data_IF_155581838962
#
_entry.id   IF_155581838962
#
_cell.length_a   1.000
_cell.length_b   1.000
_cell.length_c   1.000
_cell.angle_alpha   90.00
_cell.angle_beta   90.00
_cell.angle_gamma   90.00
#
_symmetry.space_group_name_H-M   'P 1'
#
loop_
_entity.id
_entity.type
_entity.pdbx_description
1 polymer ?
#
# COMPACT_ATOMS: atom_id res chain seq x y z
N UNK A 1 11.53 31.11 -23.60
CA UNK A 1 11.57 31.50 -22.15
C UNK A 1 10.02 31.00 -21.95
N UNK A 2 9.31 32.04 -21.99
CA UNK A 2 8.03 31.82 -21.70
C UNK A 2 6.97 30.77 -21.91
N UNK A 3 7.05 29.74 -23.09
CA UNK A 3 6.26 28.14 -23.34
C UNK A 3 7.36 27.53 -22.26
N UNK A 4 8.48 27.25 -22.23
CA UNK A 4 9.15 25.81 -21.25
C UNK A 4 8.65 26.25 -19.47
N UNK A 5 7.87 27.79 -19.13
CA UNK A 5 7.66 27.74 -18.00
C UNK A 5 6.05 27.42 -18.38
N UNK A 6 4.99 27.97 -18.86
CA UNK A 6 3.71 27.27 -19.71
C UNK A 6 3.93 26.06 -19.42
N UNK A 7 4.76 25.20 -19.57
CA UNK A 7 4.82 23.80 -19.88
C UNK A 7 4.71 22.84 -18.56
N UNK A 8 6.24 24.20 -17.62
CA UNK A 8 6.54 23.44 -16.42
C UNK A 8 5.18 23.43 -15.59
N UNK A 9 4.37 24.58 -15.54
CA UNK A 9 3.45 24.72 -14.70
C UNK A 9 2.11 23.86 -14.83
N UNK A 10 1.81 23.80 -16.40
CA UNK A 10 0.73 22.76 -16.86
C UNK A 10 1.12 21.24 -16.43
N UNK A 11 2.82 20.41 -16.76
CA UNK A 11 2.72 19.59 -15.44
C UNK A 11 2.52 19.65 -14.24
N UNK A 12 3.14 20.28 -13.74
CA UNK A 12 3.22 20.55 -12.21
C UNK A 12 1.53 20.62 -11.63
N UNK A 13 0.77 21.71 -12.43
CA UNK A 13 -0.83 21.27 -12.38
C UNK A 13 -1.51 20.23 -12.40
N UNK A 14 -1.07 19.03 -13.54
CA UNK A 14 -1.37 17.53 -13.78
C UNK A 14 -1.18 16.86 -12.39
N UNK A 15 -0.27 16.93 -12.17
CA UNK A 15 0.73 15.87 -11.11
C UNK A 15 -0.07 16.51 -9.56
N UNK A 16 -0.44 17.84 -9.16
CA UNK A 16 -1.36 18.42 -8.28
C UNK A 16 -2.60 17.74 -8.71
N UNK A 17 -3.39 17.84 -9.63
CA UNK A 17 -4.66 17.11 -9.84
C UNK A 17 -4.38 15.81 -9.93
N UNK A 18 -3.81 14.77 -10.39
CA UNK A 18 -3.44 13.46 -9.92
C UNK A 18 -3.18 12.92 -8.71
N UNK A 19 -2.64 14.25 -7.67
CA UNK A 19 -2.45 13.59 -6.51
C UNK A 19 -3.96 14.05 -5.75
N UNK A 20 -4.84 15.08 -5.84
CA UNK A 20 -6.14 15.49 -5.21
C UNK A 20 -7.03 13.78 -5.60
N UNK A 21 -6.38 12.92 -6.52
CA UNK A 21 -7.02 11.82 -7.07
C UNK A 21 -6.22 10.67 -6.67
N UNK A 22 -5.55 10.74 -5.35
CA UNK A 22 -4.50 9.59 -4.73
C UNK A 22 -6.15 9.16 -3.52
N UNK A 23 -6.90 8.29 -3.69
CA UNK A 23 -7.44 7.75 -3.52
C UNK A 23 -7.21 7.96 -2.12
N UNK A 24 -7.55 8.85 -1.07
CA UNK A 24 -7.18 9.00 0.19
C UNK A 24 -7.73 8.03 1.15
N UNK A 25 -8.75 7.56 0.86
CA UNK A 25 -9.23 6.04 1.53
C UNK A 25 -8.92 4.66 1.78
N UNK A 26 -7.29 4.84 0.71
CA UNK A 26 -6.07 4.05 0.79
C UNK A 26 -4.98 4.47 1.32
N UNK A 27 -4.91 5.42 1.34
CA UNK A 27 -3.14 5.95 1.87
C UNK A 27 -3.69 6.63 3.47
N UNK A 28 -3.02 5.47 4.45
CA UNK A 28 -3.26 5.80 6.36
C UNK A 28 -3.12 7.15 6.45
N UNK A 29 -3.13 8.15 7.35
CA UNK A 29 -2.71 9.14 8.37
C UNK A 29 -1.96 8.59 8.81
N UNK A 30 -0.80 8.48 9.17
CA UNK A 30 0.25 7.76 10.32
C UNK A 30 0.33 8.53 11.51
N UNK A 31 -0.52 8.29 12.45
CA UNK A 31 -0.39 9.29 14.04
C UNK A 31 0.49 8.40 14.83
N UNK A 32 1.87 9.14 15.46
CA UNK A 32 2.77 8.88 15.87
C UNK A 32 1.87 8.63 17.26
N UNK A 33 2.51 7.62 18.46
CA UNK A 33 1.69 7.27 19.62
C UNK A 33 2.97 7.31 20.23
N UNK A 34 3.90 7.22 19.94
CA UNK A 34 5.12 7.53 20.80
C UNK A 34 6.04 8.04 20.01
N UNK A 35 7.76 7.91 20.64
CA UNK A 35 8.75 8.52 20.00
C UNK A 35 8.93 7.26 18.73
N UNK A 36 8.68 7.94 17.05
CA UNK A 36 8.66 6.58 16.36
C UNK A 36 10.32 6.74 15.72
N UNK A 37 10.46 4.91 15.30
CA UNK A 37 12.13 4.66 15.45
C UNK A 37 12.48 5.15 14.05
N UNK A 38 11.32 6.13 12.68
CA UNK A 38 11.27 6.29 11.58
C UNK A 38 10.83 7.61 11.16
N UNK A 39 10.68 8.90 10.80
CA UNK A 39 9.86 9.32 10.14
C UNK A 39 8.96 8.50 9.43
N UNK A 40 7.94 9.20 9.54
CA UNK A 40 6.57 8.80 8.86
C UNK A 40 6.74 8.17 7.09
N UNK A 41 7.24 9.23 6.49
CA UNK A 41 7.53 8.42 4.90
C UNK A 41 8.48 7.46 4.88
N UNK A 42 9.75 7.19 5.39
CA UNK A 42 10.65 6.53 5.97
C UNK A 42 9.59 4.93 6.33
N UNK A 43 9.06 4.95 7.32
CA UNK A 43 8.19 3.94 8.25
C UNK A 43 7.38 3.54 7.06
N UNK A 44 6.55 4.21 6.49
CA UNK A 44 5.60 4.07 5.38
C UNK A 44 6.26 3.40 4.26
N UNK A 45 7.38 3.54 3.56
CA UNK A 45 7.98 2.83 2.33
C UNK A 45 8.48 1.60 2.98
N UNK A 46 9.28 1.15 4.16
CA UNK A 46 9.61 0.19 4.43
C UNK A 46 8.47 -0.96 5.20
N UNK A 47 7.37 -0.64 5.56
CA UNK A 47 5.87 -1.42 5.72
C UNK A 47 5.34 -1.76 4.77
N UNK A 48 5.29 -1.00 3.38
CA UNK A 48 5.01 -1.21 2.01
C UNK A 48 5.64 -2.33 1.47
N UNK A 49 6.94 -2.32 1.86
CA UNK A 49 7.64 -3.10 1.34
C UNK A 49 7.17 -4.64 1.60
N UNK A 50 7.73 -4.75 2.83
CA UNK A 50 7.08 -5.71 3.73
C UNK A 50 5.33 -6.26 3.41
N UNK A 51 4.81 -5.53 3.16
CA UNK A 51 3.47 -5.95 2.79
C UNK A 51 3.13 -6.02 1.46
N UNK A 52 3.94 -5.58 0.41
CA UNK A 52 3.99 -5.91 -0.69
C UNK A 52 4.64 -8.04 -1.26
N UNK A 53 5.61 -7.92 0.00
CA UNK A 53 6.40 -9.19 -0.10
C UNK A 53 5.41 -10.17 0.54
N UNK A 54 4.78 -9.86 1.71
CA UNK A 54 3.15 -10.60 1.86
C UNK A 54 2.22 -10.77 0.79
N UNK A 55 2.25 -10.13 0.51
CA UNK A 55 1.26 -9.78 -0.83
C UNK A 55 1.20 -11.20 -1.81
N UNK A 56 2.60 -10.87 -2.22
CA UNK A 56 2.93 -11.98 -3.41
C UNK A 56 3.22 -13.19 -2.60
N UNK A 57 3.76 -13.70 -1.34
CA UNK A 57 3.58 -14.72 -0.70
C UNK A 57 2.50 -15.69 -0.54
N UNK A 58 1.63 -14.73 0.44
CA UNK A 58 0.04 -15.18 0.64
C UNK A 58 -0.90 -15.45 -1.15
N UNK A 59 -0.75 -14.76 -1.96
CA UNK A 59 -0.72 -15.48 -3.70
C UNK A 59 -0.54 -16.51 -3.92
N UNK A 60 1.03 -16.73 -3.75
CA UNK A 60 1.49 -17.69 -4.41
C UNK A 60 0.96 -18.82 -3.33
N UNK A 61 1.11 -19.27 -1.84
CA UNK A 61 0.35 -20.15 -0.94
C UNK A 61 -1.17 -20.56 -1.32
N UNK A 62 -1.76 -19.60 -1.40
CA UNK A 62 -3.01 -19.86 -2.34
C UNK A 62 -2.93 -20.31 -3.57
N UNK A 63 -2.47 -19.93 -4.86
CA UNK A 63 -2.27 -21.06 -6.02
C UNK A 63 -2.06 -22.42 -5.51
N UNK A 64 -0.47 -22.13 -4.70
CA UNK A 64 -0.26 -23.65 -4.28
C UNK A 64 -1.40 -24.71 -3.49
N UNK A 65 -2.04 -23.85 -2.85
CA UNK A 65 -3.09 -24.88 -2.11
C UNK A 65 -3.73 -25.51 -3.37
N UNK A 66 -4.72 -24.49 -4.14
CA UNK A 66 -5.50 -25.08 -4.95
C UNK A 66 -5.58 -25.91 -6.48
N UNK A 67 -3.78 -25.82 -6.31
CA UNK A 67 -2.97 -27.35 -7.35
C UNK A 67 -3.10 -28.58 -6.18
N UNK A 68 -2.94 -28.46 -5.16
CA UNK A 68 -2.65 -29.38 -3.93
C UNK A 68 -4.15 -29.85 -4.09
N UNK A 69 -5.39 -29.36 -3.86
CA UNK A 69 -6.67 -29.62 -3.26
C UNK A 69 -7.35 -29.74 -4.45
N UNK A 70 -6.86 -29.93 -5.83
CA UNK A 70 -7.22 -30.64 -7.43
C UNK A 70 -8.33 -29.17 -7.95
N UNK A 71 -7.92 -28.40 -7.43
CA UNK A 71 -9.15 -26.95 -7.83
C UNK A 71 -8.12 -26.26 -8.91
N UNK A 72 -8.36 -26.45 -10.45
CA UNK A 72 -7.94 -26.52 -11.37
C UNK A 72 -7.77 -24.90 -11.40
N UNK A 73 -8.91 -24.33 -11.21
CA UNK A 73 -9.04 -22.49 -11.02
C UNK A 73 -9.03 -22.25 -9.83
N UNK A 74 -8.15 -21.82 -9.22
CA UNK A 74 -7.71 -20.93 -8.36
C UNK A 74 -8.95 -19.77 -8.34
N UNK A 75 -9.71 -19.32 -7.65
CA UNK A 75 -10.75 -18.06 -7.59
C UNK A 75 -9.80 -16.77 -7.48
N UNK A 76 -9.38 -16.05 -8.61
CA UNK A 76 -8.46 -14.95 -8.82
C UNK A 76 -9.52 -13.67 -7.96
N UNK A 77 -10.39 -13.98 -7.64
CA UNK A 77 -10.87 -12.89 -6.79
C UNK A 77 -10.35 -13.48 -5.54
N UNK A 78 -10.65 -14.35 -5.10
CA UNK A 78 -10.94 -14.59 -3.58
C UNK A 78 -8.92 -15.14 -3.40
N UNK A 79 -8.05 -15.13 -4.14
CA UNK A 79 -6.56 -15.16 -4.03
C UNK A 79 -6.33 -13.29 -3.73
N UNK A 80 -6.84 -12.71 -4.72
CA UNK A 80 -6.80 -11.31 -4.32
C UNK A 80 -6.67 -10.56 -3.36
N UNK A 81 -8.42 -10.90 -2.75
CA UNK A 81 -8.65 -10.79 -1.59
C UNK A 81 -7.95 -11.15 -0.26
N UNK A 82 -7.63 -12.58 -0.21
CA UNK A 82 -6.76 -12.96 0.89
C UNK A 82 -5.26 -12.26 1.03
N UNK A 83 -4.51 -12.24 -0.40
CA UNK A 83 -3.61 -11.83 -0.63
C UNK A 83 -3.30 -10.37 -0.19
N UNK A 84 -4.75 -9.29 -0.62
CA UNK A 84 -4.32 -7.48 -0.26
C UNK A 84 -4.99 -7.61 1.60
N UNK A 85 -5.71 -8.88 2.14
CA UNK A 85 -5.85 -8.85 3.38
C UNK A 85 -4.36 -8.89 4.07
N UNK A 86 -3.74 -10.14 4.24
CA UNK A 86 -2.05 -10.23 4.38
C UNK A 86 -1.37 -9.38 4.29
N UNK A 87 -1.31 -8.44 3.25
CA UNK A 87 -0.52 -7.80 2.91
C UNK A 87 -1.25 -6.13 3.94
N UNK A 88 -2.19 -6.30 4.04
CA UNK A 88 -2.62 -5.10 5.23
C UNK A 88 -2.32 -5.22 6.68
N UNK A 89 -2.29 -6.47 6.98
CA UNK A 89 -2.05 -6.57 8.12
C UNK A 89 -0.58 -6.75 8.63
N UNK A 90 0.40 -6.96 7.86
CA UNK A 90 1.41 -7.24 7.85
C UNK A 90 2.08 -5.42 7.96
N UNK A 91 1.80 -4.81 7.03
CA UNK A 91 1.76 -3.16 6.85
C UNK A 91 1.28 -2.61 7.79
N UNK A 92 0.35 -3.03 8.76
CA UNK A 92 -0.47 -2.34 9.85
C UNK A 92 0.35 -2.78 11.11
N UNK A 93 0.96 -4.15 11.08
CA UNK A 93 1.58 -5.09 11.94
C UNK A 93 3.54 -3.75 12.52
N UNK A 94 4.00 -3.74 10.70
CA UNK A 94 5.38 -2.91 10.86
C UNK A 94 5.14 -1.50 11.09
N UNK A 95 3.99 -1.05 10.98
CA UNK A 95 3.78 0.86 11.39
C UNK A 95 3.39 0.57 12.95
N UNK A 96 2.58 -0.08 13.46
CA UNK A 96 2.73 -0.21 14.88
C UNK A 96 3.82 -0.56 15.67
N UNK A 97 4.77 -1.40 15.03
CA UNK A 97 6.14 -1.53 15.43
C UNK A 97 7.29 -0.07 15.59
N UNK A 98 6.53 0.25 14.25
CA UNK A 98 6.99 1.99 14.34
C UNK A 98 7.32 2.83 15.19
N UNK A 99 6.17 2.23 15.35
CA UNK A 99 5.65 3.59 16.60
C UNK A 99 4.19 4.63 15.98
N UNK A 100 3.41 4.43 15.18
CA UNK A 100 2.61 4.80 14.36
C UNK A 100 1.04 3.79 14.60
N UNK A 101 0.15 4.87 14.85
CA UNK A 101 -1.21 4.20 14.62
C UNK A 101 -1.98 4.41 12.61
N UNK A 102 -2.25 3.49 12.32
CA UNK A 102 -3.12 3.77 10.47
C UNK A 102 -4.54 4.09 10.92
N UNK A 103 -4.66 5.66 10.77
CA UNK A 103 -6.06 6.32 10.58
C UNK A 103 -6.68 6.00 9.06
N UNK A 104 -7.34 5.81 8.99
CA UNK A 104 -7.57 5.74 7.47
C UNK A 104 -9.15 6.96 7.73
N UNK A 105 -9.37 7.72 6.54
CA UNK A 105 -10.63 8.86 5.80
C UNK A 105 -11.34 7.28 5.55
N UNK A 106 -12.57 8.03 6.01
CA UNK A 106 -13.65 6.94 5.66
C UNK A 106 -14.64 8.23 5.35
#
# INVERSE_FOLDING_TARGET
MMAGIFRALAVLAVMTALAGCIDHANDPVLLAIGVPVNPPAVAHSLCMTDGNAMYREARNQYHLRAQLTGYVDADELEAETTARAAAHRQYVACLSGQGYRTLYAY
#
